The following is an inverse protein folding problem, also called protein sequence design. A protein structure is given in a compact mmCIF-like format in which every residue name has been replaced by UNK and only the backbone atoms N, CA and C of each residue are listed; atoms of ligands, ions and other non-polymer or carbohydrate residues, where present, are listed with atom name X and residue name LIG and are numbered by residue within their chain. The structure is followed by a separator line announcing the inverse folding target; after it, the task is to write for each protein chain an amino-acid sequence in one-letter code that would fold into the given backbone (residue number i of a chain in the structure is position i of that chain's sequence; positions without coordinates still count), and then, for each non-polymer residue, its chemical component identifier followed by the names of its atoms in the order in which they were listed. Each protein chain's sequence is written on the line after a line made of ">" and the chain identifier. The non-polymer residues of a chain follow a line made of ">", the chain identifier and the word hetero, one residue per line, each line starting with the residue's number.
data_IF_359645911365
#
_entry.id   IF_359645911365
#
_cell.length_a   1.000
_cell.length_b   1.000
_cell.length_c   1.000
_cell.angle_alpha   90.00
_cell.angle_beta   90.00
_cell.angle_gamma   90.00
#
_symmetry.space_group_name_H-M   'P 1'
#
loop_
_entity.id
_entity.type
_entity.pdbx_description
1 polymer ?
#
# COMPACT_ATOMS: atom_id res chain seq x y z
N UNK A 1 9.12 -16.06 5.07
CA UNK A 1 8.02 -17.01 3.67
C UNK A 1 7.61 -18.54 4.42
N UNK A 2 7.60 -19.51 4.22
CA UNK A 2 6.89 -20.48 4.50
C UNK A 2 8.40 -21.21 4.49
N UNK A 3 8.88 -22.26 5.86
CA UNK A 3 10.00 -23.21 5.32
C UNK A 3 9.48 -24.12 4.86
N UNK A 4 8.43 -24.70 4.64
CA UNK A 4 7.62 -26.22 4.01
C UNK A 4 7.59 -25.70 2.03
N UNK A 5 8.09 -26.23 1.61
CA UNK A 5 7.72 -26.14 0.39
C UNK A 5 6.47 -26.91 0.15
N UNK A 6 5.75 -26.62 -0.67
CA UNK A 6 3.91 -26.99 -0.70
C UNK A 6 4.47 -28.75 -1.51
N UNK A 7 3.39 -29.43 -1.31
CA UNK A 7 3.36 -30.61 -1.39
C UNK A 7 2.57 -30.31 -3.11
N UNK A 8 2.90 -31.24 -4.69
CA UNK A 8 2.08 -30.67 -5.54
C UNK A 8 0.53 -30.97 -5.44
N UNK A 9 -0.13 -31.61 -5.16
CA UNK A 9 -1.39 -31.63 -5.00
C UNK A 9 -2.18 -30.67 -3.92
N UNK A 10 -1.52 -29.61 -3.15
CA UNK A 10 -1.80 -28.53 -2.55
C UNK A 10 -0.75 -26.83 -2.99
N UNK A 11 -0.57 -27.43 -4.40
CA UNK A 11 0.32 -26.25 -4.57
C UNK A 11 -0.24 -24.39 -4.15
N UNK A 12 0.03 -23.78 -4.20
CA UNK A 12 -0.20 -22.58 -4.02
C UNK A 12 -0.70 -21.94 -5.79
N UNK A 13 -1.23 -20.64 -5.26
CA UNK A 13 -1.35 -19.91 -6.78
C UNK A 13 0.40 -19.28 -7.04
N UNK A 14 0.79 -19.50 -8.69
CA UNK A 14 1.59 -18.98 -9.05
C UNK A 14 2.22 -17.17 -8.00
N UNK A 15 0.86 -16.45 -7.72
CA UNK A 15 1.64 -15.40 -7.23
C UNK A 15 1.74 -15.45 -5.48
N UNK A 16 1.64 -16.63 -5.29
CA UNK A 16 2.20 -16.81 -3.66
C UNK A 16 2.83 -17.34 -3.44
N UNK A 17 4.01 -17.77 -4.68
CA UNK A 17 5.22 -18.15 -4.74
C UNK A 17 6.02 -17.02 -4.54
N UNK A 18 7.01 -17.51 -3.89
CA UNK A 18 8.18 -16.19 -4.15
C UNK A 18 9.26 -16.86 -5.22
N UNK A 19 9.68 -15.74 -6.17
CA UNK A 19 10.23 -15.78 -7.47
C UNK A 19 11.78 -16.62 -7.27
N UNK A 20 12.50 -16.01 -7.00
CA UNK A 20 13.75 -16.37 -5.99
C UNK A 20 14.02 -17.72 -5.11
N UNK A 21 12.92 -17.92 -4.29
CA UNK A 21 13.05 -19.19 -3.38
C UNK A 21 12.61 -20.35 -3.94
N UNK A 22 11.34 -20.18 -4.51
CA UNK A 22 10.12 -20.84 -4.81
C UNK A 22 9.38 -21.63 -3.49
N UNK A 23 9.23 -20.48 -2.12
CA UNK A 23 8.94 -21.18 -0.97
C UNK A 23 7.47 -20.28 -1.57
N UNK A 24 6.57 -20.75 -0.61
CA UNK A 24 5.09 -20.65 -0.51
C UNK A 24 5.03 -19.52 0.55
N UNK A 25 3.93 -18.44 0.03
CA UNK A 25 3.68 -16.88 1.13
C UNK A 25 3.31 -17.53 2.67
N UNK A 26 3.47 -16.81 3.72
CA UNK A 26 3.24 -17.00 4.71
C UNK A 26 1.49 -17.01 4.93
N UNK A 27 1.09 -18.18 5.41
CA UNK A 27 -0.04 -18.47 6.18
C UNK A 27 -0.41 -16.83 6.96
N UNK A 28 -1.63 -16.66 7.23
CA UNK A 28 -1.90 -15.25 7.95
C UNK A 28 -1.50 -15.14 9.79
N UNK A 29 -1.47 -17.00 10.43
CA UNK A 29 -1.74 -17.03 11.46
C UNK A 29 0.02 -17.50 11.77
N UNK A 30 0.96 -17.73 10.90
CA UNK A 30 2.54 -18.00 11.05
C UNK A 30 2.67 -16.57 11.09
N UNK A 31 2.50 -15.89 9.70
CA UNK A 31 2.87 -13.97 10.03
C UNK A 31 2.64 -13.59 10.83
N UNK A 32 1.46 -13.87 11.58
CA UNK A 32 1.33 -13.02 12.73
C UNK A 32 2.02 -12.79 13.99
N UNK A 33 2.38 -14.58 14.04
CA UNK A 33 3.58 -15.16 15.25
C UNK A 33 4.72 -14.20 14.79
N UNK A 34 4.91 -14.55 13.72
CA UNK A 34 6.76 -14.13 12.92
C UNK A 34 6.71 -12.90 13.30
N UNK A 35 6.09 -11.90 12.78
CA UNK A 35 6.04 -10.08 12.92
C UNK A 35 5.53 -9.99 14.85
N UNK A 36 4.98 -10.60 15.69
CA UNK A 36 4.90 -9.65 16.57
C UNK A 36 6.09 -10.33 17.43
N UNK A 37 7.27 -11.47 17.38
CA UNK A 37 8.04 -12.11 17.88
C UNK A 37 9.48 -11.82 17.36
N UNK A 38 9.44 -11.03 16.21
CA UNK A 38 10.61 -10.63 15.77
C UNK A 38 10.66 -8.99 15.44
N UNK A 39 9.63 -8.47 15.15
CA UNK A 39 9.51 -6.69 14.86
C UNK A 39 8.40 -6.29 15.90
N UNK A 40 7.69 -7.24 16.93
CA UNK A 40 6.63 -6.32 17.65
C UNK A 40 5.58 -5.53 17.03
N UNK A 41 5.47 -5.89 15.85
CA UNK A 41 4.57 -5.76 15.25
C UNK A 41 3.28 -6.68 14.46
N UNK A 42 2.09 -5.76 14.58
CA UNK A 42 0.94 -6.59 14.00
C UNK A 42 0.80 -6.42 12.48
N UNK A 43 0.13 -7.07 12.16
CA UNK A 43 -0.05 -7.40 10.34
C UNK A 43 -0.97 -6.26 10.51
N UNK A 44 -1.78 -5.53 11.25
CA UNK A 44 -2.60 -4.40 10.91
C UNK A 44 -1.12 -3.19 10.82
N UNK A 45 -0.84 -2.93 11.94
CA UNK A 45 0.43 -1.85 11.45
C UNK A 45 1.24 -1.94 10.42
N UNK A 46 1.43 -3.57 9.69
CA UNK A 46 2.35 -3.09 8.35
C UNK A 46 1.65 -3.08 7.20
N UNK A 47 0.34 -3.00 7.30
CA UNK A 47 -0.86 -2.66 6.57
C UNK A 47 -0.74 -1.01 6.62
N UNK A 48 -1.07 -0.29 7.52
CA UNK A 48 -0.77 0.63 7.85
C UNK A 48 0.36 1.76 7.34
N UNK A 49 1.41 0.83 7.83
CA UNK A 49 2.61 1.59 7.30
C UNK A 49 3.06 1.66 5.73
N UNK A 50 2.72 0.46 5.15
CA UNK A 50 2.61 0.83 3.52
C UNK A 50 1.58 2.08 3.38
N UNK A 51 1.00 2.71 3.71
CA UNK A 51 -0.33 3.74 3.58
C UNK A 51 0.28 4.83 2.98
N UNK A 52 1.72 5.43 3.64
CA UNK A 52 1.89 6.11 3.33
C UNK A 52 2.93 6.48 1.66
N UNK A 53 3.53 5.28 1.64
CA UNK A 53 4.16 5.11 0.31
C UNK A 53 3.70 5.19 -1.12
N UNK A 54 1.69 4.64 -0.74
CA UNK A 54 0.49 4.70 -1.60
C UNK A 54 0.60 6.09 -2.17
N UNK A 55 0.99 7.07 -0.97
CA UNK A 55 0.52 8.46 -1.41
C UNK A 55 2.35 9.33 -2.14
N UNK A 56 3.24 8.89 -1.67
CA UNK A 56 4.45 8.97 -2.79
C UNK A 56 4.37 8.51 -3.84
N UNK A 57 3.78 7.68 -4.31
CA UNK A 57 3.12 6.77 -5.36
C UNK A 57 2.29 7.41 -6.16
N UNK A 58 1.73 8.67 -5.72
CA UNK A 58 0.47 9.47 -6.26
C UNK A 58 -0.53 9.21 -6.18
N UNK A 59 -0.81 7.69 -5.16
CA UNK A 59 -2.08 6.84 -5.96
C UNK A 59 -2.89 7.94 -5.15
N UNK A 60 -4.42 7.68 -5.86
CA UNK A 60 -5.04 8.41 -5.51
C UNK A 60 -6.16 8.30 -3.99
N UNK A 61 -6.22 9.31 -3.74
CA UNK A 61 -7.32 9.65 -2.41
C UNK A 61 -7.98 8.18 -1.85
N UNK A 62 -8.72 8.17 -2.62
CA UNK A 62 -9.91 7.54 -3.17
C UNK A 62 -9.51 5.71 -2.97
N UNK A 63 -8.83 5.79 -3.80
CA UNK A 63 -7.95 3.91 -3.75
C UNK A 63 -7.42 3.70 -2.68
N UNK A 64 -6.41 5.12 -1.67
CA UNK A 64 -5.71 4.83 -0.44
C UNK A 64 -7.07 4.37 0.40
N UNK A 65 -7.79 5.34 0.27
CA UNK A 65 -9.24 4.47 1.54
C UNK A 65 -9.84 3.14 1.53
N UNK A 66 -10.19 2.91 0.38
CA UNK A 66 -10.33 1.69 -0.28
C UNK A 66 -9.85 0.59 0.46
N UNK A 67 -8.90 0.65 0.18
CA UNK A 67 -7.21 -0.13 0.73
C UNK A 67 -7.19 -0.36 2.17
N UNK A 68 -7.31 1.07 2.91
CA UNK A 68 -6.76 1.02 4.50
C UNK A 68 -8.38 1.19 5.19
N UNK A 69 -9.50 1.06 4.71
CA UNK A 69 -10.73 1.06 5.14
C UNK A 69 -10.96 2.15 5.66
N UNK A 70 -10.43 3.75 5.53
CA UNK A 70 -11.01 4.61 6.26
C UNK A 70 -12.28 5.00 5.38
N UNK A 71 -12.90 5.39 6.32
CA UNK A 71 -14.60 6.07 6.06
C UNK A 71 -14.55 7.13 6.02
N UNK A 72 -13.58 8.29 6.51
CA UNK A 72 -13.52 9.65 6.56
C UNK A 72 -12.42 9.91 5.49
N UNK A 73 -13.12 10.93 4.86
CA UNK A 73 -11.42 10.99 3.94
C UNK A 73 -10.15 11.63 4.61
N UNK A 74 -10.32 12.68 5.81
CA UNK A 74 -9.55 13.48 6.39
C UNK A 74 -9.08 12.63 7.42
N UNK A 75 -9.20 11.39 8.03
CA UNK A 75 -8.42 10.98 8.65
C UNK A 75 -7.74 9.88 7.60
N UNK A 76 -7.73 10.05 6.22
CA UNK A 76 -6.78 9.36 5.29
C UNK A 76 -5.50 10.27 4.59
N UNK A 77 -6.37 11.47 4.40
CA UNK A 77 -5.56 12.84 4.18
C UNK A 77 -3.62 12.79 4.51
N UNK A 78 -3.54 11.91 5.54
CA UNK A 78 -2.40 12.26 6.19
C UNK A 78 -0.91 10.89 5.91
N UNK A 79 -2.10 10.20 4.58
CA UNK A 79 -0.82 9.56 4.04
C UNK A 79 -0.67 10.34 2.76
N UNK A 80 -1.31 11.58 2.20
CA UNK A 80 -1.15 12.10 0.78
C UNK A 80 -0.46 13.55 0.97
N UNK A 81 0.65 13.45 0.70
CA UNK A 81 0.86 15.10 0.43
C UNK A 81 1.14 15.95 -0.93
N UNK A 82 0.15 16.40 -1.24
CA UNK A 82 0.22 17.36 -2.39
C UNK A 82 1.37 18.14 -2.34
N UNK A 83 2.22 18.12 -3.20
CA UNK A 83 3.56 18.71 -3.34
C UNK A 83 2.87 20.10 -3.95
N UNK A 84 4.48 21.11 -3.56
CA UNK A 84 3.84 22.84 -4.43
C UNK A 84 3.45 22.78 -5.75
N UNK A 85 4.45 22.01 -6.12
CA UNK A 85 4.29 21.42 -7.56
C UNK A 85 3.01 20.81 -8.46
N UNK A 86 2.43 20.02 -8.15
CA UNK A 86 1.15 19.28 -8.15
C UNK A 86 -0.19 20.50 -8.16
N UNK A 87 0.17 21.19 -6.71
CA UNK A 87 -0.91 22.23 -6.78
C UNK A 87 -0.98 23.42 -7.74
N UNK A 88 0.04 23.71 -8.53
CA UNK A 88 0.95 24.31 -9.31
C UNK A 88 0.30 24.19 -10.84
N UNK A 89 0.52 22.92 -11.02
CA UNK A 89 0.03 22.22 -12.31
C UNK A 89 -2.14 22.13 -12.36
N UNK A 90 -1.97 21.36 -11.81
CA UNK A 90 -3.79 21.93 -11.31
C UNK A 90 -4.92 23.21 -11.25
N UNK A 91 -3.78 24.29 -11.00
CA UNK A 91 -4.07 25.70 -10.86
C UNK A 91 -3.75 26.37 -11.81
N UNK A 92 -2.92 25.76 -12.62
CA UNK A 92 -2.55 26.28 -14.45
C UNK A 92 -3.88 25.96 -15.37
N UNK A 93 -4.10 24.43 -14.89
CA UNK A 93 -5.08 23.79 -15.99
C UNK A 93 -6.48 24.51 -15.65
N UNK A 94 -6.43 25.05 -14.38
CA UNK A 94 -8.06 26.07 -13.93
C UNK A 94 -7.77 27.43 -14.20
N UNK A 95 -6.73 27.60 -14.36
CA UNK A 95 -6.32 29.20 -14.52
C UNK A 95 -7.36 29.76 -15.75
N UNK A 96 -7.69 31.39 -15.03
CA UNK A 96 -8.40 31.92 -15.92
C UNK A 96 -7.80 32.39 -17.22
N UNK A 97 -8.02 32.31 -18.87
CA UNK A 97 -7.88 32.94 -19.99
C UNK A 97 -6.69 34.29 -19.54
N UNK A 98 -5.67 34.07 -19.86
CA UNK A 98 -4.70 35.12 -19.93
C UNK A 98 -4.69 36.00 -20.48
N UNK A 99 -5.48 37.45 -20.27
CA UNK A 99 -5.58 38.70 -20.60
C UNK A 99 -4.08 39.25 -21.85
N UNK A 100 -3.73 38.68 -22.46
CA UNK A 100 -3.50 39.69 -23.29
C UNK A 100 -3.47 41.25 -24.08
N UNK A 101 -2.19 42.03 -23.26
CA UNK A 101 -2.66 43.52 -23.98
C UNK A 101 -1.98 43.40 -25.10
#
# INVERSE_FOLDING_TARGET
>A
MSERRPVPARRPAAADLCPHTGRARLGYDRARVLLDTYAGLDLHQLRHGAAPHLGDAETPLQLIMGKTRHKNPCTAMRYVKPGAEAIAKVTEVLAPRRRTH
#
